data_IF_400991963342
#
_entry.id   IF_400991963342
#
_cell.length_a   1.000
_cell.length_b   1.000
_cell.length_c   1.000
_cell.angle_alpha   90.00
_cell.angle_beta   90.00
_cell.angle_gamma   90.00
#
_symmetry.space_group_name_H-M   'P 1'
#
loop_
_entity.id
_entity.type
_entity.pdbx_description
1 polymer ?
#
# COMPACT_ATOMS: atom_id res chain seq x y z
N UNK A 1 -28.04 32.35 -3.97
CA UNK A 1 -27.24 30.83 -3.60
C UNK A 1 -27.40 30.87 -2.27
N UNK A 2 -28.65 30.72 -1.82
CA UNK A 2 -28.59 30.51 -0.15
C UNK A 2 -29.14 29.11 0.12
N UNK A 3 -30.42 28.92 -0.87
CA UNK A 3 -31.23 27.54 -0.82
C UNK A 3 -30.52 26.64 -0.86
N UNK A 4 -29.15 26.06 -1.32
CA UNK A 4 -28.13 24.92 -1.88
C UNK A 4 -26.98 24.29 -0.81
N UNK A 5 -27.62 25.73 0.80
CA UNK A 5 -26.82 25.61 1.84
C UNK A 5 -27.53 24.77 2.97
N UNK A 6 -29.20 24.58 2.91
CA UNK A 6 -29.51 24.24 3.71
C UNK A 6 -29.49 22.39 3.65
N UNK A 7 -28.85 21.75 4.67
CA UNK A 7 -28.41 20.38 4.60
C UNK A 7 -29.75 19.19 4.12
N UNK A 8 -30.93 19.57 4.65
CA UNK A 8 -32.01 18.91 4.48
C UNK A 8 -33.04 19.32 3.17
N UNK A 9 -33.06 20.57 2.74
CA UNK A 9 -33.89 20.33 1.11
C UNK A 9 -32.05 19.73 0.30
N UNK A 10 -30.98 19.84 0.50
CA UNK A 10 -30.06 19.56 -0.69
C UNK A 10 -29.95 18.07 -0.54
N UNK A 11 -30.02 17.29 0.61
CA UNK A 11 -30.08 15.79 0.76
C UNK A 11 -31.70 15.05 0.35
N UNK A 12 -32.47 15.41 0.56
CA UNK A 12 -33.51 15.02 0.44
C UNK A 12 -34.18 15.40 -1.26
N UNK A 13 -34.15 16.83 -1.30
CA UNK A 13 -35.26 17.04 -2.94
C UNK A 13 -33.79 17.17 -3.92
N UNK A 14 -32.36 16.97 -4.00
CA UNK A 14 -31.54 16.93 -4.52
C UNK A 14 -30.13 15.46 -4.51
N UNK A 15 -30.24 15.11 -4.00
CA UNK A 15 -28.83 14.57 -3.60
C UNK A 15 -29.48 12.82 -3.70
N UNK A 16 -30.39 12.93 -2.86
CA UNK A 16 -31.62 11.24 -2.62
C UNK A 16 -32.03 11.34 -4.02
N UNK A 17 -32.76 12.11 -5.00
CA UNK A 17 -33.17 11.61 -6.39
C UNK A 17 -32.00 11.21 -7.39
N UNK A 18 -31.22 12.39 -7.01
CA UNK A 18 -30.05 11.92 -8.19
C UNK A 18 -29.18 10.88 -7.78
N UNK A 19 -28.61 10.18 -6.51
CA UNK A 19 -28.17 8.67 -6.20
C UNK A 19 -29.16 8.16 -6.83
N UNK A 20 -30.87 7.85 -6.69
CA UNK A 20 -31.16 6.56 -6.95
C UNK A 20 -31.72 6.43 -8.62
N UNK A 21 -31.01 7.88 -9.29
CA UNK A 21 -30.79 7.41 -10.92
C UNK A 21 -29.78 6.99 -11.07
N UNK A 22 -28.39 7.31 -10.41
CA UNK A 22 -27.31 7.47 -10.56
C UNK A 22 -27.13 5.72 -10.23
N UNK A 23 -27.85 5.12 -9.56
CA UNK A 23 -27.54 3.62 -8.73
C UNK A 23 -28.44 2.71 -10.07
N UNK A 24 -29.18 2.67 -10.97
CA UNK A 24 -30.11 2.40 -11.53
C UNK A 24 -28.90 2.69 -13.26
N UNK A 25 -28.11 2.97 -13.16
CA UNK A 25 -27.47 3.33 -14.40
C UNK A 25 -26.01 2.57 -14.00
N UNK A 26 -25.18 2.45 -12.84
CA UNK A 26 -24.55 1.85 -12.46
C UNK A 26 -24.04 0.42 -12.98
N UNK A 27 -23.03 -0.43 -13.61
CA UNK A 27 -23.18 -2.37 -13.55
C UNK A 27 -23.19 -2.13 -12.03
N UNK A 28 -23.59 -3.53 -12.00
CA UNK A 28 -23.53 -4.50 -10.76
C UNK A 28 -21.81 -4.85 -10.75
N UNK A 29 -21.02 -4.64 -9.76
CA UNK A 29 -20.05 -4.76 -9.72
C UNK A 29 -19.89 -6.10 -9.60
N UNK A 30 -18.66 -6.57 -10.46
CA UNK A 30 -18.53 -8.27 -10.27
C UNK A 30 -17.99 -8.58 -9.21
N UNK A 31 -17.57 -9.77 -8.78
CA UNK A 31 -16.97 -10.73 -7.94
C UNK A 31 -15.58 -10.67 -7.48
N UNK A 32 -14.47 -9.86 -8.10
CA UNK A 32 -13.58 -10.30 -8.79
C UNK A 32 -13.06 -8.81 -8.50
N UNK A 33 -14.20 -7.68 -8.76
CA UNK A 33 -13.74 -6.05 -8.60
C UNK A 33 -14.40 -6.12 -7.52
N UNK A 34 -14.49 -6.46 -6.71
CA UNK A 34 -15.41 -6.32 -5.23
C UNK A 34 -14.06 -6.55 -4.23
N UNK A 35 -13.46 -7.37 -4.74
CA UNK A 35 -12.19 -8.15 -4.05
C UNK A 35 -11.39 -7.19 -4.53
N UNK A 36 -10.75 -6.81 -5.09
CA UNK A 36 -9.71 -6.08 -5.43
C UNK A 36 -10.11 -4.45 -4.45
N UNK A 37 -11.37 -3.99 -4.84
CA UNK A 37 -12.16 -2.88 -3.85
C UNK A 37 -11.93 -2.80 -2.39
N UNK A 38 -12.13 -4.38 -1.87
CA UNK A 38 -12.16 -4.55 -0.56
C UNK A 38 -10.58 -5.30 0.22
N UNK A 39 -9.79 -5.12 -1.36
CA UNK A 39 -8.47 -5.74 -0.55
C UNK A 39 -7.86 -4.47 -0.17
N UNK A 40 -8.32 -2.88 -0.37
CA UNK A 40 -8.21 -1.83 0.12
C UNK A 40 -9.29 -1.46 1.97
N UNK A 41 -8.36 -1.45 2.80
CA UNK A 41 -9.14 -0.63 3.58
C UNK A 41 -9.86 0.96 3.53
N UNK A 42 -10.91 1.56 4.03
CA UNK A 42 -11.14 2.93 4.05
C UNK A 42 -10.87 3.72 5.58
N UNK A 43 -9.13 4.06 5.25
CA UNK A 43 -9.15 4.80 6.90
C UNK A 43 -9.53 5.93 7.12
N UNK A 44 -8.85 7.23 7.17
CA UNK A 44 -9.57 8.18 7.76
C UNK A 44 -9.81 9.38 6.44
N UNK A 45 -9.51 8.75 5.37
CA UNK A 45 -9.85 9.28 3.94
C UNK A 45 -11.33 9.55 3.73
N UNK A 46 -11.82 8.47 3.76
CA UNK A 46 -13.19 8.04 3.91
C UNK A 46 -14.10 9.01 4.82
N UNK A 47 -14.02 9.67 6.48
CA UNK A 47 -14.02 10.68 7.04
C UNK A 47 -14.12 11.95 6.05
N UNK A 48 -12.79 12.02 5.22
CA UNK A 48 -12.24 13.58 4.42
C UNK A 48 -13.07 13.42 3.49
N UNK A 49 -13.72 12.79 2.96
CA UNK A 49 -14.55 12.70 1.35
C UNK A 49 -15.63 12.19 1.38
N UNK A 50 -16.46 11.82 2.51
CA UNK A 50 -17.91 11.78 3.48
C UNK A 50 -18.33 13.44 3.80
N UNK A 51 -17.25 14.04 3.68
CA UNK A 51 -17.84 15.49 4.04
C UNK A 51 -17.77 15.89 5.24
N UNK A 52 -17.78 14.78 6.67
CA UNK A 52 -17.43 14.88 8.10
C UNK A 52 -15.98 14.85 8.28
N UNK A 53 -15.17 15.17 8.10
CA UNK A 53 -13.66 15.06 8.52
C UNK A 53 -13.60 14.92 10.24
N UNK A 54 -13.10 13.50 10.65
CA UNK A 54 -12.50 13.54 12.21
C UNK A 54 -11.13 13.54 12.29
N UNK A 55 -10.95 14.77 12.69
CA UNK A 55 -9.86 15.18 12.77
C UNK A 55 -8.77 14.36 14.02
N UNK A 56 -9.81 14.42 15.03
CA UNK A 56 -9.45 13.66 16.44
C UNK A 56 -9.33 11.53 16.29
N UNK A 57 -9.80 11.37 14.83
CA UNK A 57 -9.51 10.35 14.68
C UNK A 57 -8.17 10.40 14.12
N UNK A 58 -7.57 11.25 12.87
CA UNK A 58 -6.48 11.14 12.39
C UNK A 58 -5.39 11.62 13.37
N UNK A 59 -5.48 12.09 13.95
CA UNK A 59 -4.13 12.45 15.05
C UNK A 59 -4.04 11.37 16.56
N UNK A 60 -5.44 10.60 16.64
CA UNK A 60 -4.70 9.27 17.32
C UNK A 60 -4.57 8.13 16.61
N UNK A 61 -4.22 8.37 15.77
CA UNK A 61 -3.25 7.15 15.24
C UNK A 61 -2.06 6.81 15.35
N UNK A 62 -1.77 6.20 15.81
CA UNK A 62 -0.28 5.50 16.39
C UNK A 62 0.55 5.66 15.24
N UNK A 63 1.96 6.44 15.80
CA UNK A 63 3.01 6.16 15.00
C UNK A 63 3.36 4.43 14.54
N UNK A 64 3.66 4.34 13.69
CA UNK A 64 3.44 2.83 13.05
C UNK A 64 5.32 2.81 13.50
N UNK A 65 6.01 1.92 13.59
CA UNK A 65 6.96 1.38 14.41
C UNK A 65 7.68 0.30 13.55
N UNK A 66 8.62 -0.30 13.26
CA UNK A 66 9.14 -1.74 13.56
C UNK A 66 8.97 -2.82 14.63
N UNK A 67 8.27 -3.53 14.20
CA UNK A 67 9.00 -4.53 15.03
C UNK A 67 10.31 -5.14 14.80
N UNK A 68 10.91 -5.76 16.17
CA UNK A 68 12.26 -6.26 16.57
C UNK A 68 12.52 -6.69 14.96
N UNK A 69 11.69 -8.07 14.82
CA UNK A 69 11.64 -9.18 13.63
C UNK A 69 11.83 -8.37 12.09
N UNK A 70 11.09 -6.76 12.45
CA UNK A 70 11.24 -6.69 10.89
C UNK A 70 12.37 -5.64 10.75
N UNK A 71 12.76 -5.11 12.31
CA UNK A 71 14.21 -4.12 12.43
C UNK A 71 15.33 -4.75 12.12
N UNK A 72 15.65 -6.34 12.47
CA UNK A 72 16.66 -7.37 12.23
C UNK A 72 16.49 -7.62 10.79
N UNK A 73 15.50 -7.71 10.11
CA UNK A 73 15.39 -8.00 7.94
C UNK A 73 15.99 -6.70 7.61
N UNK A 74 15.84 -5.70 8.19
CA UNK A 74 16.35 -4.15 7.45
C UNK A 74 17.96 -4.06 7.70
N UNK A 75 18.08 -4.78 8.81
CA UNK A 75 19.66 -4.48 9.37
C UNK A 75 20.61 -5.92 9.08
N UNK A 76 19.80 -6.91 8.54
CA UNK A 76 20.97 -7.76 8.02
C UNK A 76 20.45 -7.90 6.64
N UNK A 77 19.62 -8.92 6.14
CA UNK A 77 19.31 -9.62 4.99
C UNK A 77 19.23 -8.10 4.02
N UNK A 78 18.57 -6.71 4.11
CA UNK A 78 18.41 -5.77 3.09
C UNK A 78 19.48 -5.53 2.91
N UNK A 79 20.59 -5.03 4.39
CA UNK A 79 21.97 -4.42 4.12
C UNK A 79 23.09 -5.34 3.38
N UNK A 80 22.63 -6.83 3.44
CA UNK A 80 23.52 -7.73 2.63
C UNK A 80 23.01 -7.50 1.09
N UNK A 81 21.79 -7.57 0.97
CA UNK A 81 21.10 -7.29 -0.44
C UNK A 81 22.27 -6.25 -0.80
N UNK A 82 22.30 -5.14 -0.38
CA UNK A 82 22.67 -3.37 -0.71
C UNK A 82 24.19 -4.00 -1.53
N UNK A 83 24.64 -4.75 -0.45
CA UNK A 83 26.46 -4.81 -0.61
C UNK A 83 26.45 -5.69 -1.94
N UNK A 84 25.36 -6.85 -1.86
CA UNK A 84 25.80 -7.42 -3.09
C UNK A 84 25.27 -6.96 -4.49
N UNK A 85 24.74 -5.57 -4.75
CA UNK A 85 23.97 -5.29 -5.90
C UNK A 85 25.16 -3.98 -6.24
N UNK A 86 25.58 -4.49 -7.39
CA UNK A 86 26.40 -3.22 -8.22
C UNK A 86 25.25 -2.81 -9.42
N UNK A 87 25.29 -2.05 -8.87
CA UNK A 87 24.19 -1.00 -10.18
C UNK A 87 25.08 -0.96 -11.66
N UNK A 88 26.04 -1.14 -11.83
CA UNK A 88 26.57 -0.81 -13.28
C UNK A 88 26.44 -2.15 -13.68
N UNK A 89 26.78 -2.62 -13.16
CA UNK A 89 26.82 -4.41 -13.68
C UNK A 89 25.26 -4.58 -14.07
N UNK A 90 24.54 -4.40 -13.45
CA UNK A 90 22.99 -4.68 -13.44
C UNK A 90 22.24 -4.06 -14.47
N UNK A 91 22.81 -2.73 -14.76
CA UNK A 91 22.04 -1.78 -15.81
C UNK A 91 22.95 -1.91 -17.10
N UNK A 92 24.50 -2.34 -17.15
CA UNK A 92 24.99 -1.77 -18.42
C UNK A 92 25.53 -3.38 -19.16
N UNK A 93 26.21 -3.74 -18.07
CA UNK A 93 26.62 -4.85 -18.39
C UNK A 93 25.15 -6.10 -18.16
N UNK A 94 24.49 -6.41 -17.57
CA UNK A 94 23.90 -7.59 -18.00
C UNK A 94 21.97 -7.66 -17.80
N UNK A 95 21.94 -6.22 -18.04
CA UNK A 95 20.50 -5.73 -18.19
C UNK A 95 19.38 -6.33 -17.14
N UNK A 96 19.90 -6.78 -16.12
CA UNK A 96 19.23 -8.15 -14.92
C UNK A 96 20.33 -8.08 -13.66
N UNK A 97 19.19 -8.76 -12.74
CA UNK A 97 20.09 -8.65 -11.42
C UNK A 97 20.88 -10.14 -11.80
N UNK A 98 22.06 -10.41 -11.45
CA UNK A 98 22.76 -11.59 -10.63
C UNK A 98 21.70 -12.66 -10.71
N UNK A 99 22.67 -13.92 -10.76
CA UNK A 99 21.80 -15.20 -10.90
C UNK A 99 21.93 -15.57 -9.26
N UNK A 100 23.00 -15.09 -8.37
CA UNK A 100 23.08 -14.87 -7.13
C UNK A 100 22.36 -13.49 -6.31
N UNK A 101 21.75 -12.92 -6.89
CA UNK A 101 20.94 -11.50 -6.23
C UNK A 101 19.68 -12.43 -6.23
N UNK A 102 19.56 -13.13 -7.45
CA UNK A 102 18.40 -13.46 -7.58
C UNK A 102 17.89 -14.61 -6.64
N UNK A 103 18.84 -15.71 -6.22
CA UNK A 103 18.81 -16.39 -5.41
C UNK A 103 18.27 -15.63 -3.84
N UNK A 104 19.18 -14.51 -3.75
CA UNK A 104 19.13 -14.04 -2.21
C UNK A 104 17.74 -13.68 -1.84
N UNK A 105 17.25 -13.32 -3.13
CA UNK A 105 15.90 -12.51 -2.83
C UNK A 105 14.99 -13.83 -2.67
N UNK A 106 14.86 -14.66 -3.63
CA UNK A 106 14.14 -15.74 -2.85
C UNK A 106 14.19 -16.22 -1.95
N UNK A 107 15.60 -16.80 -1.26
CA UNK A 107 15.73 -17.10 -0.08
C UNK A 107 15.73 -16.63 0.94
N UNK A 108 15.73 -15.27 0.93
CA UNK A 108 15.63 -14.43 2.04
C UNK A 108 13.92 -13.98 2.14
N UNK A 109 13.56 -14.21 1.38
CA UNK A 109 11.40 -14.14 1.59
C UNK A 109 11.21 -13.01 0.69
N UNK A 110 11.91 -11.59 0.13
CA UNK A 110 11.99 -10.49 0.01
C UNK A 110 10.44 -10.19 -0.94
N UNK A 111 10.33 -11.60 -1.85
CA UNK A 111 8.61 -11.49 -2.48
C UNK A 111 7.16 -11.65 -2.14
N UNK A 112 7.68 -12.07 -0.68
CA UNK A 112 6.92 -12.91 0.35
C UNK A 112 6.72 -11.82 1.59
N UNK A 113 6.99 -10.53 1.71
CA UNK A 113 6.78 -9.95 2.60
C UNK A 113 5.92 -9.39 3.68
N UNK A 114 4.81 -9.31 2.78
CA UNK A 114 3.55 -9.16 3.23
C UNK A 114 2.21 -10.21 3.06
N UNK A 115 3.03 -11.21 2.89
CA UNK A 115 2.34 -12.52 2.76
C UNK A 115 2.15 -13.12 4.07
N UNK A 116 0.87 -13.53 5.02
CA UNK A 116 0.57 -13.96 5.95
C UNK A 116 2.12 -15.31 6.38
N UNK A 117 2.41 -15.57 7.69
CA UNK A 117 3.29 -16.27 7.94
C UNK A 117 2.51 -18.06 7.66
N UNK A 118 0.86 -18.21 7.91
CA UNK A 118 0.39 -19.22 7.36
C UNK A 118 0.32 -19.81 6.07
N UNK A 119 0.72 -18.76 5.35
CA UNK A 119 1.19 -19.33 3.58
C UNK A 119 2.78 -19.29 3.35
N UNK A 120 3.74 -19.48 4.19
CA UNK A 120 4.74 -19.25 4.14
C UNK A 120 5.47 -17.66 4.01
N UNK A 121 4.71 -16.96 4.16
CA UNK A 121 5.36 -15.62 4.14
C UNK A 121 6.12 -14.48 5.27
N UNK A 122 6.16 -13.98 5.16
CA UNK A 122 6.76 -12.79 6.67
C UNK A 122 5.85 -12.02 7.02
N UNK A 123 4.73 -11.73 6.90
CA UNK A 123 3.76 -10.78 7.63
C UNK A 123 3.77 -9.79 7.53
N UNK A 124 5.29 -9.04 7.38
CA UNK A 124 5.45 -7.72 7.68
C UNK A 124 4.43 -7.09 7.16
N UNK A 125 4.36 -5.76 7.85
CA UNK A 125 3.76 -4.32 8.23
C UNK A 125 4.11 -3.74 6.94
N UNK A 126 2.87 -2.96 6.46
CA UNK A 126 3.14 -2.12 5.29
C UNK A 126 4.18 -0.69 5.69
N UNK A 127 4.46 -0.59 6.83
CA UNK A 127 5.65 0.14 7.55
C UNK A 127 7.10 -0.63 6.99
N UNK A 128 7.46 -1.92 6.96
CA UNK A 128 8.52 -2.37 6.95
C UNK A 128 8.73 -2.64 5.55
N UNK A 129 8.16 -2.93 4.49
CA UNK A 129 7.62 -3.76 3.10
C UNK A 129 8.15 -1.56 2.41
N UNK A 130 7.82 -0.89 3.06
CA UNK A 130 8.01 0.89 2.32
C UNK A 130 9.32 0.89 2.58
N UNK A 131 10.07 0.41 3.51
CA UNK A 131 11.39 0.74 4.33
C UNK A 131 12.46 0.08 4.22
N UNK A 132 12.14 -1.01 3.94
CA UNK A 132 12.83 -2.27 2.79
C UNK A 132 13.02 -1.52 1.15
N UNK A 133 11.99 -1.23 0.70
CA UNK A 133 11.92 -0.55 -0.52
C UNK A 133 12.45 0.87 -0.64
N UNK A 134 12.34 1.47 0.09
CA UNK A 134 13.16 2.48 0.28
C UNK A 134 15.07 2.41 0.43
N UNK A 135 15.05 1.40 1.34
CA UNK A 135 16.29 1.51 1.69
C UNK A 135 16.87 0.58 0.62
N UNK A 136 16.85 -0.32 -0.70
CA UNK A 136 16.78 -1.14 -1.80
C UNK A 136 17.36 0.47 -2.76
N UNK A 137 16.17 1.08 -2.85
CA UNK A 137 16.34 2.43 -4.00
C UNK A 137 17.00 3.27 -3.90
N UNK A 138 17.16 3.38 -2.55
CA UNK A 138 18.91 4.23 -2.27
C UNK A 138 20.20 3.40 -2.79
N UNK A 139 20.10 2.52 -3.47
CA UNK A 139 21.32 1.79 -3.59
C UNK A 139 21.31 1.16 -5.04
N UNK A 140 19.61 1.01 -5.45
CA UNK A 140 19.74 0.14 -7.06
C UNK A 140 17.96 0.67 -7.23
N UNK A 141 17.69 1.30 -7.85
CA UNK A 141 16.08 1.78 -8.65
C UNK A 141 15.28 0.58 -9.23
N UNK A 142 16.30 -0.02 -9.89
CA UNK A 142 16.29 -1.53 -10.95
C UNK A 142 15.63 -2.34 -9.81
N UNK A 143 16.79 -2.66 -8.77
CA UNK A 143 16.31 -3.61 -7.87
C UNK A 143 15.32 -3.49 -6.97
N UNK A 144 14.55 -2.25 -6.86
CA UNK A 144 13.63 -2.12 -5.79
C UNK A 144 12.44 -1.41 -6.39
N UNK A 145 12.19 -1.98 -8.46
CA UNK A 145 10.95 -1.63 -8.61
C UNK A 145 10.56 -2.88 -9.17
#
# INVERSE_FOLDING_TARGET
MVALNFTDFRRNRISRPVLKLFRKVLPRMSATESAALEAGDVWWDGDLFGGEPKWGKLLGYPRPELTTEEQEFLDGPVEELCIMIDEWEVTHELADLSEDTWQFLKDNGFFAMIIPKRYGGLEFSALAHSEVLAKIASRSATAAS
#
